data_IF_124071114973
#
_entry.id   IF_124071114973
#
_cell.length_a   1.000
_cell.length_b   1.000
_cell.length_c   1.000
_cell.angle_alpha   90.00
_cell.angle_beta   90.00
_cell.angle_gamma   90.00
#
_symmetry.space_group_name_H-M   'P 1'
#
loop_
_entity.id
_entity.type
_entity.pdbx_description
1 polymer ?
#
# COMPACT_ATOMS: atom_id res chain seq x y z
N UNK A 1 -0.76 17.96 6.45
CA UNK A 1 -0.80 16.11 6.81
C UNK A 1 -0.97 16.34 8.42
N UNK A 2 -0.22 16.66 9.13
CA UNK A 2 -0.03 16.37 10.37
C UNK A 2 -1.70 17.47 10.96
N UNK A 3 -2.24 18.48 10.64
CA UNK A 3 -3.56 19.20 10.34
C UNK A 3 -4.75 17.96 10.54
N UNK A 4 -4.38 17.37 9.28
CA UNK A 4 -5.76 17.44 8.99
C UNK A 4 -5.92 15.88 9.82
N UNK A 5 -4.63 14.83 10.31
CA UNK A 5 -4.70 13.57 11.14
C UNK A 5 -5.17 14.50 12.46
N UNK A 6 -4.89 15.19 13.17
CA UNK A 6 -5.01 16.01 14.15
C UNK A 6 -6.92 16.37 14.39
N UNK A 7 -6.95 16.77 13.17
CA UNK A 7 -8.44 17.32 13.15
C UNK A 7 -9.74 15.68 12.65
N UNK A 8 -9.14 15.12 11.79
CA UNK A 8 -9.85 13.69 11.94
C UNK A 8 -10.10 13.02 13.56
N UNK A 9 -8.69 12.82 14.01
CA UNK A 9 -8.49 12.23 15.17
C UNK A 9 -9.11 12.73 16.59
N UNK A 10 -9.26 14.56 16.65
CA UNK A 10 -9.93 14.86 17.29
C UNK A 10 -11.44 15.07 16.81
N UNK A 11 -12.06 14.85 15.90
CA UNK A 11 -13.35 14.90 15.39
C UNK A 11 -14.24 13.75 15.86
N UNK A 12 -13.20 12.27 15.76
CA UNK A 12 -13.67 11.11 16.59
C UNK A 12 -13.61 10.87 18.00
N UNK A 13 -12.68 11.60 18.87
CA UNK A 13 -12.80 12.05 20.21
C UNK A 13 -14.06 12.80 20.39
N UNK A 14 -13.96 13.87 20.06
CA UNK A 14 -14.92 14.71 20.45
C UNK A 14 -16.99 14.25 20.27
N UNK A 15 -17.05 13.37 18.85
CA UNK A 15 -18.08 12.89 18.19
C UNK A 15 -18.42 11.13 18.19
N UNK A 16 -17.66 10.33 18.60
CA UNK A 16 -17.49 8.97 18.36
C UNK A 16 -18.82 8.62 17.21
N UNK A 17 -19.56 8.48 17.72
CA UNK A 17 -20.81 8.06 17.13
C UNK A 17 -21.05 8.82 15.58
N UNK A 18 -21.15 10.07 15.73
CA UNK A 18 -21.66 10.86 14.24
C UNK A 18 -20.10 9.98 13.38
N UNK A 19 -18.87 10.49 13.69
CA UNK A 19 -17.33 9.70 13.42
C UNK A 19 -17.61 8.62 12.58
N UNK A 20 -17.98 7.40 13.28
CA UNK A 20 -18.20 5.73 12.75
C UNK A 20 -19.24 5.60 12.09
N UNK A 21 -20.25 6.20 11.87
CA UNK A 21 -21.26 6.76 11.20
C UNK A 21 -20.92 7.37 9.39
N UNK A 22 -20.46 7.88 9.69
CA UNK A 22 -19.37 8.80 8.56
C UNK A 22 -17.96 7.39 8.37
N UNK A 23 -17.35 6.64 8.87
CA UNK A 23 -16.30 6.12 8.11
C UNK A 23 -16.86 4.69 8.10
N UNK A 24 -18.32 4.57 8.22
CA UNK A 24 -18.97 3.41 7.74
C UNK A 24 -19.60 3.53 6.62
N UNK A 25 -19.58 4.64 5.93
CA UNK A 25 -20.61 5.46 4.75
C UNK A 25 -19.53 5.10 3.90
N UNK A 26 -18.46 5.73 4.12
CA UNK A 26 -17.27 5.91 3.14
C UNK A 26 -16.69 4.45 3.31
N UNK A 27 -16.63 3.79 3.76
CA UNK A 27 -15.82 2.22 4.01
C UNK A 27 -16.93 1.65 3.15
N UNK A 28 -18.51 1.58 2.97
CA UNK A 28 -19.30 0.67 2.54
C UNK A 28 -19.57 1.47 1.12
N UNK A 29 -19.33 2.47 0.53
CA UNK A 29 -19.06 3.25 -0.40
C UNK A 29 -17.43 2.53 -1.09
N UNK A 30 -16.54 2.70 -0.48
CA UNK A 30 -15.09 2.42 -1.32
C UNK A 30 -15.16 0.75 -1.55
N UNK A 31 -15.86 -0.23 -0.92
CA UNK A 31 -15.72 -1.55 -1.29
C UNK A 31 -16.87 -1.72 -1.54
N UNK A 32 -18.33 -1.11 -1.51
CA UNK A 32 -19.74 -1.84 -2.39
C UNK A 32 -19.02 -1.25 -4.40
N UNK A 33 -19.56 0.20 -3.94
CA UNK A 33 -19.61 0.95 -5.50
C UNK A 33 -18.29 0.51 -6.35
N UNK A 34 -16.88 1.33 -5.58
CA UNK A 34 -15.60 0.89 -5.98
C UNK A 34 -14.78 -0.14 -5.73
N UNK A 35 -15.44 -0.94 -5.19
CA UNK A 35 -14.35 -2.22 -4.89
C UNK A 35 -14.21 -2.78 -5.88
N UNK A 36 -14.90 -3.24 -7.12
CA UNK A 36 -14.72 -3.69 -8.24
C UNK A 36 -13.21 -3.30 -9.20
N UNK A 37 -13.43 -1.71 -8.88
CA UNK A 37 -12.02 -0.85 -9.62
C UNK A 37 -10.98 -1.56 -8.94
N UNK A 38 -10.81 -1.37 -7.71
CA UNK A 38 -9.62 -1.74 -6.55
C UNK A 38 -9.11 -3.20 -7.43
N UNK A 39 -9.89 -3.94 -7.50
CA UNK A 39 -9.68 -5.44 -7.66
C UNK A 39 -8.71 -5.35 -8.78
N UNK A 40 -9.54 -4.86 -9.94
CA UNK A 40 -9.08 -4.76 -11.56
C UNK A 40 -7.33 -3.38 -11.30
N UNK A 41 -7.33 -2.71 -10.97
CA UNK A 41 -6.42 -1.94 -9.95
C UNK A 41 -5.43 -3.01 -10.15
N UNK A 42 -5.63 -3.30 -8.79
CA UNK A 42 -4.38 -4.20 -8.59
C UNK A 42 -3.65 -5.41 -9.05
N UNK A 43 -4.88 -6.35 -10.15
CA UNK A 43 -4.54 -6.98 -10.88
C UNK A 43 -3.62 -6.44 -12.06
N UNK A 44 -4.09 -5.10 -12.35
CA UNK A 44 -3.62 -4.42 -13.64
C UNK A 44 -1.80 -3.52 -13.37
N UNK A 45 -1.58 -3.51 -11.89
CA UNK A 45 -0.72 -3.10 -10.84
C UNK A 45 0.29 -4.66 -11.21
N UNK A 46 0.08 -5.71 -10.76
CA UNK A 46 0.51 -6.41 -10.64
C UNK A 46 1.23 -7.20 -11.89
N UNK A 47 0.54 -6.93 -13.05
CA UNK A 47 1.08 -7.60 -14.49
C UNK A 47 1.69 -6.74 -14.74
N UNK A 48 1.84 -5.38 -14.68
CA UNK A 48 2.39 -4.08 -14.97
C UNK A 48 3.71 -4.60 -14.60
N UNK A 49 3.85 -4.69 -12.89
CA UNK A 49 5.50 -4.92 -12.32
C UNK A 49 6.00 -6.12 -13.20
N UNK A 50 5.35 -7.01 -13.24
CA UNK A 50 5.71 -8.43 -14.27
C UNK A 50 6.24 -7.94 -15.61
N UNK A 51 5.74 -6.72 -16.35
CA UNK A 51 6.45 -6.93 -17.49
C UNK A 51 7.30 -5.68 -17.16
N UNK A 52 7.37 -5.02 -16.05
CA UNK A 52 8.77 -4.12 -16.03
C UNK A 52 9.77 -4.87 -15.96
N UNK A 53 9.73 -6.07 -14.57
CA UNK A 53 10.63 -7.06 -14.07
C UNK A 53 11.13 -7.61 -15.49
N UNK A 54 10.09 -8.15 -16.31
CA UNK A 54 10.74 -8.99 -17.71
C UNK A 54 10.94 -8.18 -18.64
N UNK A 55 11.07 -7.08 -18.34
CA UNK A 55 11.42 -6.33 -19.94
C UNK A 55 12.35 -5.79 -19.75
N UNK A 56 13.28 -5.02 -20.67
CA UNK A 56 14.48 -4.26 -20.74
C UNK A 56 14.74 -3.62 -19.92
N UNK A 57 13.86 -2.67 -19.11
CA UNK A 57 13.63 -2.28 -18.18
C UNK A 57 14.10 -2.45 -17.12
N UNK A 58 13.50 -3.85 -16.74
CA UNK A 58 14.08 -4.44 -15.33
C UNK A 58 15.37 -4.74 -15.02
N UNK A 59 16.41 -4.34 -16.55
CA UNK A 59 18.00 -4.13 -16.35
C UNK A 59 18.23 -3.39 -15.91
N UNK A 60 17.57 -1.92 -15.83
CA UNK A 60 17.95 -0.75 -15.44
C UNK A 60 18.56 -0.82 -13.96
N UNK A 61 19.72 -0.27 -13.57
CA UNK A 61 20.68 -0.14 -12.45
C UNK A 61 20.23 1.06 -11.93
N UNK A 62 19.68 0.77 -10.74
CA UNK A 62 19.49 1.67 -9.79
C UNK A 62 20.77 2.31 -8.89
N UNK A 63 21.12 3.20 -9.81
CA UNK A 63 22.67 4.27 -9.01
C UNK A 63 24.19 3.92 -10.12
N UNK A 64 25.11 4.08 -10.04
CA UNK A 64 25.94 4.86 -10.88
C UNK A 64 26.23 2.94 -11.66
N UNK A 65 26.89 3.18 -12.77
CA UNK A 65 27.18 2.07 -13.98
C UNK A 65 27.83 1.55 -12.87
N UNK A 66 29.01 1.64 -12.23
CA UNK A 66 30.12 1.11 -11.50
C UNK A 66 29.71 0.83 -10.18
N UNK A 67 28.51 1.11 -9.42
CA UNK A 67 28.62 0.52 -8.13
C UNK A 67 28.50 -0.24 -8.08
N UNK A 68 29.32 -1.04 -7.18
CA UNK A 68 28.73 -2.34 -6.28
C UNK A 68 27.68 -2.63 -5.34
N UNK A 69 27.77 -3.65 -4.91
CA UNK A 69 26.29 -3.65 -3.89
C UNK A 69 26.91 -3.73 -2.38
N UNK A 70 26.34 -2.71 -1.89
CA UNK A 70 26.82 -2.83 -0.55
C UNK A 70 27.13 -3.36 0.86
N UNK A 71 26.03 -4.59 0.17
CA UNK A 71 25.37 -5.61 1.11
C UNK A 71 25.27 -6.92 0.42
N UNK A 72 25.93 -7.71 1.19
CA UNK A 72 25.30 -9.39 0.22
C UNK A 72 24.41 -9.53 0.12
N UNK A 73 23.92 -10.39 -0.70
CA UNK A 73 22.44 -11.09 -1.48
C UNK A 73 22.00 -11.36 0.36
N UNK A 74 22.49 -11.77 0.74
CA UNK A 74 21.47 -12.90 2.26
C UNK A 74 21.41 -10.96 3.09
N UNK A 75 22.36 -10.68 3.52
CA UNK A 75 21.99 -9.16 4.55
C UNK A 75 20.68 -8.32 3.91
N UNK A 76 20.84 -8.27 2.33
CA UNK A 76 19.29 -7.38 1.61
C UNK A 76 18.52 -8.21 2.15
N UNK A 77 18.19 -9.48 1.62
CA UNK A 77 17.30 -10.54 1.79
C UNK A 77 16.73 -9.79 3.00
N UNK A 78 17.84 -10.63 4.34
CA UNK A 78 17.09 -10.15 5.65
C UNK A 78 16.51 -8.94 5.74
N UNK A 79 17.55 -7.62 5.56
CA UNK A 79 16.66 -6.66 5.79
C UNK A 79 15.54 -6.01 4.93
N UNK A 80 14.79 -6.49 3.55
CA UNK A 80 13.34 -6.41 3.14
C UNK A 80 12.58 -7.08 3.82
N UNK A 81 13.19 -8.95 4.59
CA UNK A 81 12.18 -9.39 5.47
C UNK A 81 11.78 -9.06 6.29
N UNK A 82 13.11 -8.12 6.96
CA UNK A 82 12.73 -7.66 8.67
C UNK A 82 12.08 -6.04 8.49
N UNK A 83 12.29 -5.43 7.48
CA UNK A 83 11.46 -4.20 7.08
C UNK A 83 9.64 -4.59 6.41
N UNK A 84 9.36 -5.96 6.10
CA UNK A 84 8.36 -5.52 5.43
C UNK A 84 7.94 -6.77 6.46
N UNK A 85 8.30 -7.28 7.24
CA UNK A 85 7.71 -8.15 8.59
C UNK A 85 7.81 -7.69 10.17
N UNK A 86 7.32 -6.40 9.86
CA UNK A 86 7.55 -5.40 10.97
C UNK A 86 6.24 -5.60 11.92
N UNK A 87 6.56 -4.62 12.89
CA UNK A 87 5.00 -5.48 13.78
C UNK A 87 3.67 -5.20 13.70
N UNK A 88 3.41 -4.50 12.47
CA UNK A 88 2.10 -4.88 11.82
C UNK A 88 2.00 -6.26 11.83
N UNK A 89 2.20 -6.99 10.68
CA UNK A 89 2.32 -8.05 9.95
C UNK A 89 2.38 -9.03 11.60
N UNK A 90 2.96 -8.79 12.30
CA UNK A 90 3.18 -9.82 13.22
C UNK A 90 2.20 -10.02 14.35
N UNK A 91 1.26 -8.66 14.80
CA UNK A 91 -0.01 -8.35 14.99
C UNK A 91 -0.57 -9.26 14.25
N UNK A 92 -1.29 -8.80 13.41
CA UNK A 92 -2.23 -8.99 12.15
C UNK A 92 -2.10 -10.52 12.11
N UNK A 93 -1.16 -10.52 11.30
CA UNK A 93 -0.89 -12.41 11.25
C UNK A 93 -1.22 -13.23 12.51
N UNK A 94 -1.60 -12.94 13.67
CA UNK A 94 -1.64 -13.26 14.38
C UNK A 94 -3.19 -13.36 14.76
N UNK A 95 -3.83 -12.33 14.81
CA UNK A 95 -5.52 -12.15 15.04
C UNK A 95 -6.27 -11.56 13.97
N UNK A 96 -5.89 -11.58 13.09
CA UNK A 96 -6.59 -10.57 11.69
C UNK A 96 -7.65 -12.14 10.86
N UNK A 97 -7.22 -13.63 11.37
CA UNK A 97 -8.38 -14.61 11.31
C UNK A 97 -9.69 -14.68 11.51
N UNK A 98 -9.51 -13.87 13.12
CA UNK A 98 -10.55 -14.17 14.12
C UNK A 98 -11.41 -12.94 13.39
N UNK A 99 -11.38 -11.69 12.91
CA UNK A 99 -12.23 -10.98 11.96
C UNK A 99 -12.52 -11.59 10.91
N UNK A 100 -12.24 -12.30 9.97
CA UNK A 100 -12.98 -13.03 8.87
C UNK A 100 -13.25 -14.52 9.62
N UNK A 101 -13.55 -14.99 11.13
CA UNK A 101 -14.30 -15.97 11.23
C UNK A 101 -15.62 -15.19 12.20
N UNK A 102 -15.53 -13.91 12.43
CA UNK A 102 -16.49 -13.51 13.03
C UNK A 102 -17.57 -12.34 11.53
N UNK A 103 -16.79 -11.80 10.66
CA UNK A 103 -17.14 -11.34 9.32
C UNK A 103 -16.69 -12.13 8.10
N UNK A 104 -17.12 -13.98 7.77
CA UNK A 104 -16.69 -14.55 6.50
C UNK A 104 -17.08 -13.85 5.67
N UNK A 105 -16.36 -14.09 4.26
CA UNK A 105 -17.03 -13.58 2.48
C UNK A 105 -17.99 -14.92 2.18
N UNK A 106 -18.08 -14.58 1.57
CA UNK A 106 -19.74 -15.12 0.29
C UNK A 106 -20.42 -15.47 1.64
N UNK A 107 -20.91 -14.78 2.03
CA UNK A 107 -22.46 -15.11 2.71
C UNK A 107 -22.10 -16.62 3.77
N UNK A 108 -21.32 -16.76 4.22
CA UNK A 108 -20.60 -18.15 4.97
C UNK A 108 -21.43 -17.60 6.50
N UNK A 109 -22.08 -18.66 7.14
CA UNK A 109 -22.04 -18.25 8.52
C UNK A 109 -21.17 -17.73 9.20
N UNK A 110 -21.18 -17.18 10.36
CA UNK A 110 -20.17 -16.77 11.42
C UNK A 110 -20.38 -17.43 12.31
N UNK A 111 -18.85 -18.03 12.62
CA UNK A 111 -18.56 -18.93 13.90
C UNK A 111 -18.19 -20.13 13.36
N UNK A 112 -18.70 -20.56 12.13
CA UNK A 112 -18.98 -21.89 11.55
C UNK A 112 -17.88 -22.54 11.45
N UNK A 113 -17.44 -23.90 10.91
CA UNK A 113 -16.22 -24.62 11.21
C UNK A 113 -16.10 -24.13 9.56
N UNK A 114 -16.76 -23.80 8.19
CA UNK A 114 -16.27 -23.53 7.22
C UNK A 114 -16.13 -21.88 7.26
N UNK A 115 -16.36 -20.78 8.37
CA UNK A 115 -15.91 -19.57 8.43
C UNK A 115 -14.46 -19.82 8.91
N UNK A 116 -13.92 -20.92 9.91
CA UNK A 116 -12.80 -20.99 10.10
C UNK A 116 -11.86 -21.38 9.13
N UNK A 117 -12.18 -22.29 8.06
CA UNK A 117 -11.80 -22.42 7.04
C UNK A 117 -11.11 -21.24 6.04
N UNK A 118 -12.26 -20.95 5.92
CA UNK A 118 -12.00 -19.19 5.05
C UNK A 118 -11.43 -18.01 5.59
N UNK A 119 -11.51 -18.51 7.01
CA UNK A 119 -10.52 -17.27 7.71
C UNK A 119 -9.32 -17.13 7.87
N UNK A 120 -8.82 -18.84 7.36
CA UNK A 120 -7.06 -19.00 7.47
C UNK A 120 -6.98 -18.77 6.18
N UNK A 121 -7.72 -18.92 4.90
CA UNK A 121 -6.95 -18.79 3.52
C UNK A 121 -7.14 -17.70 3.08
N UNK A 122 -7.96 -16.62 3.97
CA UNK A 122 -8.84 -15.41 3.32
C UNK A 122 -7.77 -14.01 4.22
N UNK A 123 -6.94 -15.05 5.10
CA UNK A 123 -5.76 -13.96 5.87
C UNK A 123 -4.23 -14.08 4.80
N UNK A 124 -4.03 -15.23 4.72
CA UNK A 124 -3.62 -15.57 3.30
C UNK A 124 -3.46 -14.75 2.37
N UNK A 125 -4.68 -14.50 1.89
CA UNK A 125 -5.65 -14.08 0.63
C UNK A 125 -4.38 -12.31 0.95
N UNK A 126 -5.04 -11.71 1.79
CA UNK A 126 -4.97 -10.67 2.10
C UNK A 126 -3.39 -9.76 1.97
N UNK A 127 -2.70 -10.88 2.41
CA UNK A 127 -1.40 -10.58 2.01
C UNK A 127 -0.19 -11.28 1.25
N UNK A 128 -1.05 -11.48 0.40
CA UNK A 128 -0.88 -12.03 -1.00
C UNK A 128 -0.30 -11.04 -1.61
N UNK A 129 -0.05 -11.26 -3.30
CA UNK A 129 0.94 -10.88 -4.21
C UNK A 129 0.74 -9.52 -4.39
N UNK A 130 -1.59 -9.75 -4.64
CA UNK A 130 -1.65 -8.62 -5.06
C UNK A 130 -1.53 -6.99 -3.93
N UNK A 131 -1.48 -7.35 -2.71
CA UNK A 131 -1.11 -6.52 -1.65
C UNK A 131 0.24 -5.99 -1.83
N UNK A 132 0.94 -7.07 -2.09
CA UNK A 132 2.88 -6.60 -2.28
C UNK A 132 2.51 -5.61 -3.56
N UNK A 133 1.98 -6.13 -4.52
CA UNK A 133 2.14 -5.38 -5.82
C UNK A 133 1.92 -4.13 -5.36
N UNK A 134 0.71 -3.44 -5.06
CA UNK A 134 0.42 -2.12 -4.90
C UNK A 134 1.60 -1.06 -4.08
N UNK A 135 2.22 -1.94 -2.88
CA UNK A 135 3.50 -1.29 -1.90
C UNK A 135 4.32 -1.02 -3.27
N UNK A 136 4.74 -2.27 -4.07
CA UNK A 136 6.04 -2.55 -5.23
C UNK A 136 5.94 -0.93 -5.89
N UNK A 137 4.52 -1.00 -6.44
CA UNK A 137 4.46 0.25 -7.64
C UNK A 137 4.67 1.26 -7.26
N UNK A 138 4.63 2.14 -5.96
CA UNK A 138 5.59 3.59 -5.77
C UNK A 138 6.76 3.14 -5.51
N UNK A 139 6.94 2.41 -4.87
CA UNK A 139 8.65 2.08 -4.78
C UNK A 139 9.23 1.76 -5.77
N UNK A 140 9.06 1.07 -7.10
CA UNK A 140 9.58 1.32 -8.45
C UNK A 140 9.75 2.62 -8.98
N UNK A 141 8.79 3.36 -8.78
CA UNK A 141 8.29 4.71 -9.19
C UNK A 141 9.59 5.97 -8.67
N UNK A 142 9.64 5.86 -7.27
CA UNK A 142 10.48 6.09 -6.56
C UNK A 142 11.97 6.32 -6.64
N UNK A 143 12.30 4.87 -6.82
CA UNK A 143 13.73 4.33 -6.67
C UNK A 143 13.94 4.87 -8.72
N UNK A 144 13.54 4.84 -9.26
CA UNK A 144 13.52 5.19 -10.49
C UNK A 144 13.92 6.75 -10.63
N UNK A 145 12.68 7.50 -10.13
CA UNK A 145 12.85 8.92 -9.74
C UNK A 145 14.32 9.03 -9.23
N UNK A 146 14.80 8.85 -8.07
CA UNK A 146 15.82 9.39 -7.16
C UNK A 146 17.33 8.42 -7.39
N UNK A 147 17.01 7.33 -7.86
CA UNK A 147 18.78 6.83 -8.44
C UNK A 147 19.01 7.14 -10.22
N UNK A 148 18.02 6.99 -10.81
CA UNK A 148 18.09 6.84 -12.17
C UNK A 148 18.08 8.46 -12.59
N UNK A 149 16.89 9.52 -12.78
CA UNK A 149 16.57 10.61 -12.77
C UNK A 149 16.84 11.80 -12.09
N UNK A 150 17.89 11.32 -10.73
CA UNK A 150 18.85 12.08 -10.27
C UNK A 150 17.83 12.99 -9.19
N UNK A 151 16.44 12.87 -9.01
CA UNK A 151 15.61 14.05 -8.24
C UNK A 151 16.04 13.71 -6.56
N UNK A 152 16.32 14.62 -6.04
CA UNK A 152 17.22 14.46 -4.35
C UNK A 152 15.71 14.39 -3.81
N UNK A 153 14.65 14.33 -4.25
CA UNK A 153 13.17 14.50 -2.98
C UNK A 153 12.63 12.81 -3.00
N UNK A 154 12.90 12.41 -2.75
CA UNK A 154 11.81 11.26 -2.02
C UNK A 154 10.05 10.65 -2.04
N UNK A 155 9.83 12.08 -2.01
CA UNK A 155 8.40 12.23 -2.41
C UNK A 155 7.75 12.03 -3.83
N UNK A 156 6.57 11.43 -3.59
CA UNK A 156 5.46 10.97 -5.14
C UNK A 156 5.39 12.07 -5.98
N UNK A 157 5.24 13.03 -5.67
CA UNK A 157 5.06 14.17 -6.51
C UNK A 157 6.47 14.22 -7.11
N UNK A 158 7.61 14.15 -6.86
CA UNK A 158 8.67 14.10 -7.71
C UNK A 158 8.95 13.11 -8.50
N UNK A 159 8.30 11.66 -8.20
CA UNK A 159 8.03 10.52 -9.13
C UNK A 159 7.08 10.87 -10.56
N UNK A 160 6.05 11.99 -10.09
CA UNK A 160 4.87 12.18 -10.71
C UNK A 160 5.49 13.53 -12.12
N UNK A 161 6.53 13.74 -11.38
CA UNK A 161 7.16 14.60 -13.10
C UNK A 161 7.34 14.77 -14.61
N UNK A 162 7.53 13.57 -14.98
CA UNK A 162 7.26 13.12 -16.25
C UNK A 162 5.85 12.96 -16.38
N UNK A 163 4.65 12.81 -15.49
CA UNK A 163 2.84 12.92 -16.22
C UNK A 163 3.00 14.62 -15.99
N UNK A 164 2.82 14.93 -14.96
CA UNK A 164 2.19 16.49 -14.23
C UNK A 164 3.13 17.58 -14.41
N UNK A 165 4.18 17.11 -15.19
CA UNK A 165 5.09 18.14 -15.10
C UNK A 165 5.19 19.43 -14.64
N UNK A 166 5.71 20.35 -14.85
CA UNK A 166 5.70 21.66 -13.69
C UNK A 166 4.80 21.48 -12.81
N UNK A 167 3.55 21.24 -12.80
CA UNK A 167 2.92 20.67 -11.88
C UNK A 167 2.50 19.98 -10.54
N UNK A 168 3.82 18.94 -10.80
CA UNK A 168 4.18 18.32 -9.95
C UNK A 168 4.95 18.98 -8.28
N UNK A 169 5.50 20.18 -9.08
CA UNK A 169 6.50 21.15 -8.15
C UNK A 169 5.48 21.93 -7.37
N UNK A 170 3.92 22.18 -7.73
CA UNK A 170 2.92 23.26 -7.10
C UNK A 170 1.77 22.88 -6.27
N UNK A 171 0.37 22.76 -6.52
CA UNK A 171 -0.52 22.74 -5.84
C UNK A 171 -1.17 20.98 -6.15
N UNK A 172 -1.25 20.51 -7.37
CA UNK A 172 -1.27 19.11 -7.56
C UNK A 172 -0.39 18.19 -6.93
N UNK A 173 1.28 18.63 -6.84
CA UNK A 173 1.89 17.63 -6.51
C UNK A 173 2.02 17.67 -4.85
N UNK A 174 1.92 18.54 -4.48
CA UNK A 174 1.52 18.86 -2.82
C UNK A 174 0.19 17.88 -2.42
N UNK A 175 -0.88 17.68 -3.39
CA UNK A 175 -2.32 17.05 -2.67
C UNK A 175 -1.50 15.61 -2.86
N UNK A 176 -0.61 14.94 -4.02
CA UNK A 176 -0.19 13.45 -4.35
C UNK A 176 0.42 13.77 -3.05
N UNK A 177 1.23 14.04 -2.33
CA UNK A 177 1.97 13.86 -1.47
C UNK A 177 1.46 13.70 -0.42
N UNK A 178 0.11 14.70 -0.24
CA UNK A 178 -0.44 14.31 1.13
C UNK A 178 -1.37 13.21 1.24
N UNK A 179 -1.86 12.64 0.01
CA UNK A 179 -2.88 11.50 0.03
C UNK A 179 -1.85 10.24 0.52
N UNK A 180 -0.70 10.30 -0.77
CA UNK A 180 0.29 9.36 -0.18
C UNK A 180 0.63 9.29 1.22
N UNK A 181 0.87 10.52 1.86
CA UNK A 181 1.09 10.50 3.49
C UNK A 181 -0.18 9.91 4.19
N UNK A 182 -1.21 10.33 4.02
CA UNK A 182 -2.63 10.11 4.40
C UNK A 182 -2.14 7.92 4.52
N UNK A 183 -2.13 7.66 3.31
CA UNK A 183 -2.57 6.01 2.81
C UNK A 183 -1.64 5.10 3.96
N UNK A 184 0.00 5.85 3.66
CA UNK A 184 1.03 5.45 4.53
C UNK A 184 0.65 5.41 6.03
N UNK A 185 0.01 6.37 6.68
CA UNK A 185 -0.50 6.63 7.99
C UNK A 185 -1.32 5.37 8.31
N UNK A 186 -2.65 5.48 7.54
CA UNK A 186 -3.47 4.76 7.72
C UNK A 186 -3.24 3.21 7.08
N UNK A 187 -2.32 2.97 7.22
CA UNK A 187 -1.67 1.29 6.54
C UNK A 187 -0.64 1.21 8.14
N UNK A 188 -0.54 1.87 8.69
CA UNK A 188 0.71 1.38 10.24
C UNK A 188 -0.32 1.62 11.18
#
# INVERSE_FOLDING_TARGET
TVIVIFAVTLSMLLAPHASQEIIKRVLSFVTGEIGLLYIWFGIAVLFFLLIIAFSPSGKIKLGLQNDNPEHSTLSWIAMLFSTGIGTTILYWGTIEWIEYYQEPPFKIQARTEDALKWSTSYGMFHWGIIGWALYCFPAVCLGYAYHVRNELSLNLSSACLPVLGRSARKMPGRVVDILFMIGLLGSS
#
